data_IF_707981324011
#
_entry.id   IF_707981324011
#
_cell.length_a   1.000
_cell.length_b   1.000
_cell.length_c   1.000
_cell.angle_alpha   90.00
_cell.angle_beta   90.00
_cell.angle_gamma   90.00
#
_symmetry.space_group_name_H-M   'P 1'
#
loop_
_entity.id
_entity.type
_entity.pdbx_description
1 polymer ?
#
# COMPACT_ATOMS: atom_id res chain seq x y z
N UNK A 1 15.86 11.63 20.88
CA UNK A 1 16.44 10.52 20.53
C UNK A 1 17.26 10.93 18.84
N UNK A 2 18.48 10.91 18.97
CA UNK A 2 19.09 10.54 17.48
C UNK A 2 18.72 9.58 16.79
N UNK A 3 18.42 9.59 15.14
CA UNK A 3 18.58 8.82 14.67
C UNK A 3 19.47 7.59 14.43
N UNK A 4 20.76 7.98 14.43
CA UNK A 4 22.09 6.99 14.45
C UNK A 4 21.63 6.24 15.63
N UNK A 5 21.05 6.01 17.20
CA UNK A 5 21.04 5.44 18.18
C UNK A 5 19.62 4.91 18.19
N UNK A 6 18.43 5.44 17.02
CA UNK A 6 17.39 4.95 16.54
C UNK A 6 17.33 3.01 16.38
N UNK A 7 18.25 2.47 15.67
CA UNK A 7 18.42 1.29 15.38
C UNK A 7 19.15 0.55 16.35
N UNK A 8 20.22 0.76 17.18
CA UNK A 8 20.33 0.12 18.37
C UNK A 8 19.49 -0.12 19.12
N UNK A 9 18.59 0.79 19.50
CA UNK A 9 17.52 0.42 21.03
C UNK A 9 16.00 -0.35 20.18
N UNK A 10 16.46 -1.07 18.98
CA UNK A 10 15.41 -1.88 18.54
C UNK A 10 15.06 -3.15 19.79
N UNK A 11 14.03 -3.54 19.78
CA UNK A 11 13.31 -4.17 20.82
C UNK A 11 12.62 -5.08 19.76
N UNK A 12 12.69 -6.68 19.39
CA UNK A 12 12.06 -7.44 18.70
C UNK A 12 10.94 -8.33 19.38
N UNK A 13 9.90 -8.13 19.16
CA UNK A 13 9.03 -9.12 19.88
C UNK A 13 7.75 -10.37 19.06
N UNK A 14 8.36 -11.45 18.82
CA UNK A 14 7.82 -12.14 18.20
C UNK A 14 6.60 -12.69 18.87
N UNK A 15 5.52 -13.05 17.22
CA UNK A 15 4.07 -13.47 18.40
C UNK A 15 4.03 -14.75 17.33
N UNK A 16 2.62 -15.74 18.07
CA UNK A 16 2.89 -16.94 17.15
C UNK A 16 1.44 -16.74 16.76
N UNK A 17 0.75 -15.80 17.24
CA UNK A 17 -0.73 -15.61 16.20
C UNK A 17 -0.94 -14.35 16.10
N UNK A 18 -1.95 -14.38 14.49
CA UNK A 18 -2.36 -12.57 14.28
C UNK A 18 -2.86 -11.89 15.75
N UNK A 19 -3.60 -12.68 16.94
CA UNK A 19 -4.74 -12.07 17.79
C UNK A 19 -3.58 -11.47 18.48
N UNK A 20 -2.94 -12.39 18.95
CA UNK A 20 -1.20 -11.20 19.66
C UNK A 20 -0.87 -10.38 19.71
N UNK A 21 -0.45 -10.18 17.61
CA UNK A 21 -0.10 -9.33 16.92
C UNK A 21 -1.44 -7.68 17.33
N UNK A 22 -2.31 -8.22 17.17
CA UNK A 22 -3.41 -7.01 17.30
C UNK A 22 -3.80 -6.51 18.85
N UNK A 23 -3.45 -7.54 19.66
CA UNK A 23 -4.04 -6.83 21.07
C UNK A 23 -2.14 -6.02 21.33
N UNK A 24 -0.94 -6.57 20.85
CA UNK A 24 0.10 -5.85 21.01
C UNK A 24 -0.02 -4.25 20.53
N UNK A 25 -0.62 -4.54 19.39
CA UNK A 25 -0.64 -2.94 18.45
C UNK A 25 -1.74 -1.90 19.20
N UNK A 26 -2.44 -2.50 19.38
CA UNK A 26 -4.03 -1.94 20.76
C UNK A 26 -3.49 -1.64 21.76
N UNK A 27 -2.43 -2.42 22.78
CA UNK A 27 -2.09 -2.10 23.88
C UNK A 27 -1.02 -1.09 24.13
N UNK A 28 -0.07 -0.97 22.96
CA UNK A 28 0.64 0.23 22.43
C UNK A 28 0.64 1.05 21.50
N UNK A 29 -0.48 1.43 21.45
CA UNK A 29 -0.88 2.43 20.47
C UNK A 29 -0.34 3.59 20.32
N UNK A 30 0.43 4.26 21.81
CA UNK A 30 0.55 5.57 21.23
C UNK A 30 1.82 5.60 21.72
N UNK A 31 2.89 4.13 20.88
CA UNK A 31 4.22 4.15 20.22
C UNK A 31 4.29 4.58 19.11
N UNK A 32 3.23 4.20 18.30
CA UNK A 32 2.95 3.80 16.79
C UNK A 32 2.47 5.54 16.26
N UNK A 33 2.19 6.22 17.66
CA UNK A 33 1.62 7.78 17.44
C UNK A 33 2.52 8.71 17.54
N UNK A 34 3.82 8.41 17.66
CA UNK A 34 5.04 9.12 18.40
C UNK A 34 5.71 9.37 16.71
N UNK A 35 6.74 10.24 16.72
CA UNK A 35 7.28 10.47 15.76
C UNK A 35 8.39 9.39 14.60
N UNK A 36 8.80 8.52 15.89
CA UNK A 36 8.82 7.04 15.32
C UNK A 36 8.15 5.95 14.76
N UNK A 37 6.90 6.22 14.73
CA UNK A 37 5.77 4.86 14.85
C UNK A 37 5.75 4.67 13.35
N UNK A 38 5.97 5.46 12.13
CA UNK A 38 6.18 5.01 11.07
C UNK A 38 7.48 4.12 10.78
N UNK A 39 8.76 4.67 11.32
CA UNK A 39 9.52 3.57 10.94
C UNK A 39 9.83 2.11 12.00
N UNK A 40 8.73 2.00 13.06
CA UNK A 40 8.60 1.12 14.03
C UNK A 40 7.88 0.21 13.10
N UNK A 41 6.86 1.15 12.56
CA UNK A 41 5.96 0.30 11.98
C UNK A 41 6.51 -0.93 10.59
N UNK A 42 7.53 0.02 9.83
CA UNK A 42 8.18 -0.12 8.89
C UNK A 42 9.01 -1.63 9.19
N UNK A 43 9.73 -1.76 10.43
CA UNK A 43 10.93 -2.70 11.00
C UNK A 43 9.92 -4.00 11.39
N UNK A 44 8.90 -3.44 12.05
CA UNK A 44 7.59 -4.66 11.89
C UNK A 44 7.59 -5.79 10.69
N UNK A 45 6.91 -5.20 9.76
CA UNK A 45 6.84 -5.14 8.32
C UNK A 45 8.30 -6.25 7.65
N UNK A 46 9.02 -5.90 7.90
CA UNK A 46 10.76 -5.99 7.21
C UNK A 46 10.67 -6.97 7.82
N UNK A 47 11.16 -7.32 9.66
CA UNK A 47 11.08 -8.03 9.89
C UNK A 47 10.18 -9.43 9.64
N UNK A 48 8.60 -9.55 9.40
CA UNK A 48 7.93 -10.28 9.86
C UNK A 48 8.27 -10.83 8.29
N UNK A 49 8.07 -10.12 7.16
CA UNK A 49 8.61 -10.45 5.38
C UNK A 49 9.46 -11.05 4.83
N UNK A 50 10.33 -10.56 5.73
CA UNK A 50 11.74 -10.83 5.11
C UNK A 50 12.45 -9.88 4.20
N UNK A 51 13.45 -9.62 4.16
CA UNK A 51 14.08 -8.40 3.24
C UNK A 51 14.28 -9.19 1.51
N UNK A 52 14.45 -10.63 1.49
CA UNK A 52 14.66 -11.25 -0.07
C UNK A 52 12.87 -10.88 -0.38
N UNK A 53 12.10 -10.97 0.27
CA UNK A 53 10.38 -11.06 -0.42
C UNK A 53 10.68 -9.89 -0.87
N UNK A 54 10.90 -8.59 -0.08
CA UNK A 54 10.29 -7.46 -0.30
C UNK A 54 10.95 -6.58 -1.46
N UNK A 55 12.72 -7.39 -1.33
CA UNK A 55 13.35 -7.01 -3.08
C UNK A 55 12.89 -7.70 -4.35
N UNK A 56 12.19 -8.75 -3.54
CA UNK A 56 11.75 -9.33 -5.25
C UNK A 56 10.10 -8.45 -5.51
N UNK A 57 9.51 -7.87 -4.73
CA UNK A 57 8.50 -7.20 -5.47
C UNK A 57 8.90 -5.21 -5.47
N UNK A 58 9.93 -4.83 -5.56
CA UNK A 58 10.92 -3.86 -5.94
C UNK A 58 10.72 -3.64 -6.99
N UNK A 59 10.12 -2.89 -8.04
CA UNK A 59 10.38 -3.03 -9.70
C UNK A 59 11.66 -1.91 -9.93
N UNK A 60 11.96 -1.05 -8.67
CA UNK A 60 13.64 -0.35 -9.37
C UNK A 60 13.91 -0.14 -7.54
N UNK A 61 15.26 -0.83 -7.30
CA UNK A 61 16.06 -0.56 -6.38
C UNK A 61 16.19 0.59 -6.00
N UNK A 62 16.50 1.49 -7.47
CA UNK A 62 17.27 2.51 -6.85
C UNK A 62 16.17 3.64 -6.21
N UNK A 63 14.94 3.54 -6.41
CA UNK A 63 13.52 3.84 -5.73
C UNK A 63 13.72 3.53 -4.04
N UNK A 64 13.99 4.31 -3.28
CA UNK A 64 13.99 3.95 -1.59
C UNK A 64 12.86 3.64 -1.38
N UNK A 65 11.96 2.88 -0.50
CA UNK A 65 10.73 2.92 0.60
C UNK A 65 10.56 4.61 0.98
N UNK A 66 11.52 5.35 1.85
CA UNK A 66 11.81 6.51 2.04
C UNK A 66 12.64 7.52 1.87
N UNK A 67 12.35 8.38 0.87
CA UNK A 67 13.37 9.37 0.47
C UNK A 67 14.46 10.21 1.14
N UNK A 68 15.66 9.63 1.48
CA UNK A 68 16.68 9.87 2.25
C UNK A 68 17.32 11.89 2.20
N UNK A 69 16.67 12.59 1.63
CA UNK A 69 16.56 13.78 1.41
C UNK A 69 15.81 14.74 2.62
N UNK A 70 14.33 14.31 2.05
CA UNK A 70 13.03 14.67 2.31
C UNK A 70 11.93 13.96 3.37
N UNK A 71 12.68 12.34 3.52
CA UNK A 71 11.70 11.97 4.69
C UNK A 71 10.40 10.88 4.18
N UNK A 72 10.42 11.59 2.60
CA UNK A 72 9.04 11.29 1.91
C UNK A 72 8.99 9.80 1.97
N UNK A 73 7.46 8.93 2.07
CA UNK A 73 6.81 7.95 1.65
C UNK A 73 7.05 7.35 0.01
N UNK A 74 7.61 6.64 -0.25
CA UNK A 74 7.22 6.19 -1.65
C UNK A 74 5.57 5.46 -2.05
N UNK A 75 5.50 5.24 -3.08
CA UNK A 75 4.32 4.47 -3.24
C UNK A 75 4.42 3.15 -2.84
N UNK A 76 5.82 2.45 -2.91
CA UNK A 76 5.84 1.35 -2.88
C UNK A 76 5.62 0.91 -0.83
N UNK A 77 6.32 2.23 -0.26
CA UNK A 77 5.83 2.05 1.40
C UNK A 77 4.35 2.01 1.43
N UNK A 78 3.75 2.83 0.83
CA UNK A 78 1.96 2.88 0.96
C UNK A 78 1.66 1.39 0.80
N UNK A 79 1.77 1.16 -0.50
CA UNK A 79 1.56 -0.37 -1.03
C UNK A 79 1.33 -1.13 0.04
N UNK A 80 2.90 -1.22 0.70
CA UNK A 80 3.75 -2.02 1.04
C UNK A 80 2.22 -2.48 3.00
N UNK A 81 2.46 -0.93 3.34
CA UNK A 81 1.42 -0.73 4.31
C UNK A 81 0.15 -1.30 4.08
N UNK A 82 -0.25 -0.93 3.30
CA UNK A 82 -1.84 -1.03 3.10
C UNK A 82 -2.32 -2.56 2.44
N UNK A 83 -0.97 -3.60 1.72
CA UNK A 83 -0.99 -4.82 1.26
C UNK A 83 -0.20 -5.40 1.24
N UNK A 84 0.30 -5.42 1.86
CA UNK A 84 2.10 -6.11 2.66
C UNK A 84 2.68 -6.51 1.28
N UNK A 85 2.59 -5.63 0.08
CA UNK A 85 3.50 -5.80 -1.02
C UNK A 85 4.17 -4.40 -1.41
N UNK A 86 5.47 -4.49 -1.79
CA UNK A 86 6.00 -3.25 -1.76
C UNK A 86 6.45 -2.96 -3.42
N UNK A 87 5.01 -2.64 -3.77
CA UNK A 87 5.49 -3.00 -5.51
C UNK A 87 4.35 -1.34 -6.26
N UNK A 88 5.66 -1.00 -6.65
CA UNK A 88 5.22 0.79 -7.49
C UNK A 88 4.14 1.12 -7.92
N UNK A 89 3.61 0.21 -8.21
CA UNK A 89 1.51 0.59 -9.03
C UNK A 89 0.63 0.21 -8.14
N UNK A 90 -0.23 1.21 -8.91
CA UNK A 90 -1.51 1.18 -7.89
C UNK A 90 -2.67 1.00 -8.96
N UNK A 91 -2.18 0.11 -9.86
CA UNK A 91 -3.62 -0.37 -10.57
C UNK A 91 -3.52 -2.41 -10.58
N UNK A 92 -4.83 -2.66 -10.49
CA UNK A 92 -4.89 -4.05 -10.34
C UNK A 92 -4.20 -4.83 -11.49
N UNK A 93 -3.89 -6.43 -10.20
CA UNK A 93 -3.10 -7.03 -11.05
C UNK A 93 -1.45 -7.15 -11.39
N UNK A 94 -0.57 -7.48 -12.40
CA UNK A 94 0.56 -7.74 -12.59
C UNK A 94 0.26 -7.34 -14.31
N UNK A 95 1.15 -6.24 -14.85
CA UNK A 95 0.65 -6.24 -16.18
C UNK A 95 1.83 -6.54 -16.88
N UNK A 96 2.25 -6.83 -17.72
CA UNK A 96 3.19 -7.54 -19.04
C UNK A 96 2.60 -6.01 -20.40
N UNK A 97 4.12 -5.07 -20.37
CA UNK A 97 3.69 -4.24 -21.43
C UNK A 97 5.17 -4.00 -21.83
N UNK A 98 5.04 -4.89 -23.80
CA UNK A 98 6.22 -4.85 -24.24
C UNK A 98 7.36 -6.18 -23.55
N UNK A 99 7.07 -7.10 -22.91
CA UNK A 99 8.02 -7.86 -22.05
C UNK A 99 8.43 -7.18 -20.78
N UNK A 100 7.89 -6.51 -20.73
CA UNK A 100 8.43 -5.28 -19.17
C UNK A 100 7.52 -5.92 -18.17
N UNK A 101 7.61 -6.59 -17.12
CA UNK A 101 6.56 -7.19 -16.09
C UNK A 101 6.23 -5.98 -15.04
N UNK A 102 4.99 -5.27 -14.84
CA UNK A 102 4.97 -4.35 -14.13
C UNK A 102 4.13 -4.99 -12.86
N UNK A 103 4.74 -4.41 -11.58
CA UNK A 103 4.15 -5.67 -10.47
C UNK A 103 2.62 -4.67 -10.07
N UNK A 104 1.69 -4.78 -9.63
CA UNK A 104 0.33 -4.08 -9.43
C UNK A 104 0.10 -4.56 -7.77
N UNK A 105 -1.49 -4.13 -7.68
CA UNK A 105 -1.57 -4.81 -6.70
C UNK A 105 -2.76 -5.86 -6.54
N UNK A 106 -2.38 -7.33 -6.37
CA UNK A 106 -2.88 -8.69 -6.52
C UNK A 106 -4.04 -8.92 -6.39
N UNK A 107 -4.82 -8.26 -5.26
CA UNK A 107 -6.34 -8.19 -4.18
C UNK A 107 -6.89 -7.46 -3.72
N UNK A 108 -7.71 -7.42 -3.88
CA UNK A 108 -8.63 -6.07 -3.22
C UNK A 108 -8.26 -6.45 -1.44
N UNK A 109 -7.99 -4.59 -1.63
CA UNK A 109 -7.07 -4.55 -0.19
C UNK A 109 -8.20 -4.47 1.37
N UNK A 110 -7.56 -4.09 2.47
CA UNK A 110 -8.80 -3.80 3.18
C UNK A 110 -9.10 -2.50 3.44
N UNK A 111 -7.82 -1.97 3.47
CA UNK A 111 -8.13 -0.20 3.07
C UNK A 111 -8.17 0.21 2.21
N UNK A 112 -9.00 1.33 1.39
CA UNK A 112 -8.30 1.79 0.06
C UNK A 112 -7.23 2.95 -0.03
N UNK A 113 -7.06 2.88 -1.54
CA UNK A 113 -6.31 4.14 -1.91
C UNK A 113 -6.72 4.85 -2.70
N UNK A 114 -6.61 6.13 -2.32
CA UNK A 114 -7.22 6.92 -4.04
C UNK A 114 -6.34 8.15 -3.50
N UNK A 115 -5.67 8.97 -5.29
CA UNK A 115 -4.88 9.92 -5.34
C UNK A 115 -5.07 11.26 -6.29
N UNK A 116 -5.20 12.16 -5.58
CA UNK A 116 -5.30 13.40 -6.49
C UNK A 116 -4.21 13.70 -7.99
N UNK A 117 -3.15 12.16 -8.23
CA UNK A 117 -2.51 12.11 -9.37
C UNK A 117 -3.41 10.93 -10.10
N UNK A 118 -4.35 10.83 -9.91
CA UNK A 118 -5.52 9.85 -10.89
C UNK A 118 -6.46 10.86 -11.55
N UNK A 119 -6.58 12.25 -10.88
CA UNK A 119 -7.38 13.29 -11.32
C UNK A 119 -6.64 14.04 -12.36
N UNK A 120 -5.24 14.35 -11.90
CA UNK A 120 -4.35 14.84 -12.90
C UNK A 120 -3.92 13.72 -13.97
N UNK A 121 -4.30 12.83 -14.11
CA UNK A 121 -3.76 11.66 -15.21
C UNK A 121 -2.64 11.00 -15.31
N UNK A 122 -1.76 11.20 -13.93
CA UNK A 122 -0.39 10.53 -13.82
C UNK A 122 -0.52 9.09 -14.05
N UNK A 123 -1.68 8.51 -13.03
CA UNK A 123 -1.79 7.23 -12.91
C UNK A 123 -2.93 6.83 -12.77
N UNK A 124 -3.29 5.25 -12.83
CA UNK A 124 -4.84 4.70 -12.77
C UNK A 124 -5.23 4.06 -11.60
N UNK A 125 -5.76 4.34 -10.73
CA UNK A 125 -6.26 3.67 -9.15
C UNK A 125 -6.69 2.52 -9.76
N UNK A 126 -6.38 1.35 -9.20
CA UNK A 126 -7.36 0.24 -9.49
C UNK A 126 -8.94 0.29 -8.79
N UNK A 127 -9.42 -0.84 -9.20
CA UNK A 127 -10.57 -1.25 -8.71
C UNK A 127 -10.35 -2.02 -6.74
N UNK A 128 -9.70 -2.90 -6.97
CA UNK A 128 -8.98 -3.16 -5.49
C UNK A 128 -9.02 -1.95 -4.58
N UNK A 129 -8.26 -1.13 -4.64
CA UNK A 129 -7.76 -0.11 -3.93
C UNK A 129 -9.28 0.92 -3.74
N UNK A 130 -10.14 1.22 -4.65
CA UNK A 130 -11.22 1.80 -4.87
C UNK A 130 -12.72 1.22 -4.05
N UNK A 131 -12.47 0.45 -3.67
CA UNK A 131 -13.32 -0.82 -3.73
C UNK A 131 -12.98 -1.70 -2.42
N UNK A 132 -12.33 -1.08 -1.46
CA UNK A 132 -11.62 -2.70 0.25
C UNK A 132 -12.68 -2.64 0.56
N UNK A 133 -12.47 -3.83 1.16
CA UNK A 133 -13.38 -4.61 1.87
C UNK A 133 -13.49 -3.66 3.12
N UNK A 134 -13.06 -2.78 3.65
CA UNK A 134 -13.89 -1.83 4.58
C UNK A 134 -14.31 -0.14 4.43
N UNK A 135 -14.95 0.16 4.52
CA UNK A 135 -15.43 1.53 3.97
C UNK A 135 -14.41 2.73 4.69
N UNK A 136 -13.06 2.51 4.52
CA UNK A 136 -11.98 3.42 4.94
C UNK A 136 -11.03 3.49 3.69
N UNK A 137 -10.56 4.62 3.81
CA UNK A 137 -9.42 5.05 2.34
C UNK A 137 -8.60 6.31 2.99
N UNK A 138 -7.08 5.72 2.68
CA UNK A 138 -6.03 7.02 2.32
C UNK A 138 -6.19 7.74 1.48
N UNK A 139 -6.27 8.43 1.30
CA UNK A 139 -6.33 10.13 0.52
C UNK A 139 -5.03 10.70 0.65
N UNK A 140 -4.22 10.39 -1.13
CA UNK A 140 -3.24 11.16 -1.04
C UNK A 140 -3.24 12.52 -1.94
N UNK A 141 -2.67 13.25 -1.91
CA UNK A 141 -1.68 14.49 -2.57
C UNK A 141 -0.69 14.04 -2.66
N UNK A 142 0.01 15.30 -3.44
CA UNK A 142 1.59 15.26 -3.61
C UNK A 142 2.27 15.17 -2.65
N UNK A 143 2.34 15.55 -1.47
CA UNK A 143 2.82 15.95 -0.22
C UNK A 143 1.59 15.28 1.08
N UNK A 144 0.69 14.97 1.03
CA UNK A 144 -0.18 14.97 1.84
C UNK A 144 -0.84 13.78 2.33
N UNK A 145 -0.80 13.01 3.45
CA UNK A 145 -2.17 11.87 3.55
C UNK A 145 -3.12 12.06 4.61
N UNK A 146 -4.17 12.27 4.07
CA UNK A 146 -5.22 11.90 4.88
C UNK A 146 -6.05 10.72 5.09
N UNK A 147 -6.73 10.38 5.92
CA UNK A 147 -7.71 9.05 5.95
C UNK A 147 -9.40 9.63 6.22
N UNK A 148 -10.34 9.03 5.10
CA UNK A 148 -11.58 9.22 4.90
C UNK A 148 -11.99 7.50 5.03
N UNK A 149 -12.92 7.58 6.30
CA UNK A 149 -14.01 6.48 6.85
C UNK A 149 -15.22 6.87 6.73
N UNK A 150 -16.46 5.68 6.74
CA UNK A 150 -17.44 5.85 7.03
C UNK A 150 -18.05 4.90 7.75
N UNK A 151 -19.43 4.67 8.41
CA UNK A 151 -19.63 4.01 8.50
C UNK A 151 -21.04 3.19 7.76
N UNK A 152 -21.26 3.57 6.43
CA UNK A 152 -22.04 3.14 4.98
C UNK A 152 -21.11 2.22 4.31
N UNK A 153 -21.76 0.98 4.48
CA UNK A 153 -21.38 -0.02 4.09
C UNK A 153 -21.50 -0.27 2.47
N UNK A 154 -22.28 0.46 1.64
CA UNK A 154 -22.85 0.66 0.64
C UNK A 154 -22.21 1.24 -0.43
N UNK A 155 -20.88 1.60 0.44
CA UNK A 155 -20.18 2.94 -0.64
C UNK A 155 -18.73 1.43 -0.57
N UNK A 156 -18.69 0.31 -0.33
CA UNK A 156 -17.53 -0.35 -0.53
C UNK A 156 -18.36 -2.01 -1.07
N UNK A 157 -19.41 -1.71 -1.81
CA UNK A 157 -20.46 -2.65 -2.80
C UNK A 157 -19.20 -3.84 -3.61
N UNK A 158 -19.55 -4.76 -3.43
CA UNK A 158 -18.91 -6.14 -4.10
C UNK A 158 -18.92 -5.34 -5.99
N UNK A 159 -18.01 -5.42 -6.29
CA UNK A 159 -18.05 -5.57 -8.07
C UNK A 159 -19.04 -5.65 -8.60
N UNK A 160 -19.84 -5.12 -9.25
CA UNK A 160 -20.83 -5.15 -10.38
C UNK A 160 -20.58 -6.08 -11.36
N UNK A 161 -21.28 -6.95 -12.67
CA UNK A 161 -21.13 -7.62 -13.39
C UNK A 161 -20.23 -6.64 -14.19
N UNK A 162 -20.84 -5.94 -14.47
CA UNK A 162 -20.30 -4.43 -15.41
C UNK A 162 -18.91 -3.91 -15.34
N UNK A 163 -18.85 -3.86 -13.79
CA UNK A 163 -17.62 -3.24 -13.59
C UNK A 163 -16.33 -4.16 -13.40
N UNK A 164 -16.85 -5.57 -13.32
CA UNK A 164 -16.10 -6.91 -13.80
C UNK A 164 -15.71 -6.81 -14.87
N UNK A 165 -16.62 -7.16 -15.74
CA UNK A 165 -16.34 -7.28 -17.12
C UNK A 165 -15.32 -6.06 -17.73
N UNK A 166 -15.30 -4.90 -17.46
CA UNK A 166 -14.93 -3.50 -17.65
C UNK A 166 -13.32 -3.23 -17.23
N UNK A 167 -13.35 -3.76 -16.25
CA UNK A 167 -11.95 -4.38 -15.58
C UNK A 167 -11.19 -5.69 -16.02
N UNK A 168 -11.71 -6.79 -16.57
CA UNK A 168 -11.27 -7.86 -17.43
C UNK A 168 -11.00 -6.86 -18.61
N UNK A 169 -11.59 -6.12 -19.54
CA UNK A 169 -11.58 -5.27 -20.91
C UNK A 169 -10.34 -5.04 -20.70
N UNK A 170 -10.11 -3.83 -20.08
CA UNK A 170 -9.10 -3.12 -19.70
C UNK A 170 -7.51 -3.78 -19.59
N UNK A 171 -7.98 -4.93 -19.00
CA UNK A 171 -6.70 -5.58 -19.09
C UNK A 171 -5.92 -6.01 -20.28
N UNK A 172 -7.00 -5.97 -21.37
CA UNK A 172 -6.35 -6.58 -22.61
C UNK A 172 -6.62 -5.19 -23.86
N UNK A 173 -7.15 -4.20 -23.31
CA UNK A 173 -7.29 -3.01 -23.75
C UNK A 173 -5.90 -2.02 -23.52
N UNK A 174 -4.88 -2.47 -23.79
CA UNK A 174 -3.37 -2.09 -23.46
C UNK A 174 -3.39 -0.54 -23.89
N UNK A 175 -4.04 0.04 -25.14
CA UNK A 175 -3.96 1.04 -25.84
C UNK A 175 -5.54 2.20 -25.49
N UNK A 176 -6.49 1.34 -24.66
CA UNK A 176 -7.32 2.77 -24.54
C UNK A 176 -8.32 2.91 -25.84
N UNK A 177 -8.04 1.90 -26.73
CA UNK A 177 -9.01 1.81 -27.80
C UNK A 177 -10.62 1.83 -28.10
N UNK A 178 -10.57 1.02 -26.84
CA UNK A 178 -12.21 0.76 -26.79
C UNK A 178 -12.80 -0.56 -27.39
N UNK A 179 -11.48 -1.33 -28.16
CA UNK A 179 -12.12 -2.13 -29.14
C UNK A 179 -11.24 -3.53 -28.37
#
# INVERSE_FOLDING_TARGET
LPIDLFHERLILNDFETIEDVEKFFSDHYSVLSNRYGVLLFLYSILFTKGYEKLLSEINDISEPLIHSNFGYGSQSLINLFLTGRAVAHVFDNDQDIGGMKLLGINRQSDIGFITLMEQLRYVQVGSFYKNPKYSIWVLASETHLTVLFSNEKSLVSPETAAEHARRIFNQYDTENTGN
#
